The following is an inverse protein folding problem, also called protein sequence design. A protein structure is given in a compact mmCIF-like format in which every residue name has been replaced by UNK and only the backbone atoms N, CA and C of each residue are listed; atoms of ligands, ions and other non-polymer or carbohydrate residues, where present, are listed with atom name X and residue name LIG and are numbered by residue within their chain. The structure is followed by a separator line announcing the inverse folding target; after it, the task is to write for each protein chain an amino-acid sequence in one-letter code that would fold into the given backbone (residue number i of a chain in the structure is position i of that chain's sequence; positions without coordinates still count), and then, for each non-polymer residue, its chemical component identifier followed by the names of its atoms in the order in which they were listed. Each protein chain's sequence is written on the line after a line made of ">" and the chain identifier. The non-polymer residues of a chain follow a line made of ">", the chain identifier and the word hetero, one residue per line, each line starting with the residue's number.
data_IF_266418787796
#
_entry.id   IF_266418787796
#
_cell.length_a   1.000
_cell.length_b   1.000
_cell.length_c   1.000
_cell.angle_alpha   90.00
_cell.angle_beta   90.00
_cell.angle_gamma   90.00
#
_symmetry.space_group_name_H-M   'P 1'
#
loop_
_entity.id
_entity.type
_entity.pdbx_description
1 polymer ?
#
# COMPACT_ATOMS: atom_id res chain seq x y z
N UNK A 1 12.97 -0.44 -1.47
CA UNK A 1 13.83 0.47 -1.76
C UNK A 1 14.38 0.44 -2.86
N UNK A 2 15.35 -0.52 -3.08
CA UNK A 2 16.56 -0.94 -4.45
C UNK A 2 15.96 -0.52 -5.44
N UNK A 3 14.75 -1.17 -6.05
CA UNK A 3 14.30 -1.16 -7.41
C UNK A 3 14.20 0.78 -7.73
N UNK A 4 13.35 1.33 -6.59
CA UNK A 4 12.69 2.54 -6.55
C UNK A 4 13.92 3.51 -7.04
N UNK A 5 15.28 3.62 -5.53
CA UNK A 5 16.48 4.22 -6.46
C UNK A 5 17.14 4.14 -7.27
N UNK A 6 16.88 2.72 -7.85
CA UNK A 6 17.44 2.56 -9.44
C UNK A 6 16.72 3.32 -10.41
N UNK A 7 15.30 2.98 -10.43
CA UNK A 7 14.75 3.65 -11.15
C UNK A 7 14.56 5.69 -11.28
N UNK A 8 14.59 5.54 -10.02
CA UNK A 8 14.93 7.39 -9.96
C UNK A 8 16.74 7.48 -10.81
N UNK A 9 17.96 6.89 -10.26
CA UNK A 9 18.51 6.68 -11.21
C UNK A 9 18.99 6.36 -12.21
N UNK A 10 18.36 6.12 -12.71
CA UNK A 10 17.48 6.06 -14.37
C UNK A 10 17.04 7.36 -15.14
N UNK A 11 16.27 8.31 -14.11
CA UNK A 11 15.66 9.38 -14.51
C UNK A 11 14.24 9.32 -13.95
N UNK A 12 13.89 8.42 -13.89
CA UNK A 12 12.82 8.57 -13.30
C UNK A 12 12.30 9.38 -12.36
N UNK A 13 11.16 10.63 -12.32
CA UNK A 13 11.34 11.73 -11.48
C UNK A 13 10.20 11.38 -10.44
N UNK A 14 9.28 10.27 -10.17
CA UNK A 14 8.52 9.91 -9.04
C UNK A 14 8.22 8.25 -9.39
N UNK A 15 8.53 7.75 -8.32
CA UNK A 15 8.44 6.36 -7.78
C UNK A 15 7.43 5.95 -7.05
N UNK A 16 6.38 5.40 -6.72
CA UNK A 16 5.33 4.77 -5.57
C UNK A 16 5.99 3.87 -5.46
N UNK A 17 5.73 3.41 -3.67
CA UNK A 17 5.81 2.24 -3.47
C UNK A 17 4.77 1.84 -2.33
N UNK A 18 3.71 1.06 -2.67
CA UNK A 18 2.84 0.88 -2.09
C UNK A 18 2.99 -0.89 -1.62
N UNK A 19 2.73 -1.06 -0.32
CA UNK A 19 3.41 -1.96 1.13
C UNK A 19 1.49 -2.84 1.41
N UNK A 20 1.46 -3.53 1.02
CA UNK A 20 0.11 -4.57 1.51
C UNK A 20 0.62 -5.52 2.34
N UNK A 21 2.40 -5.65 2.54
CA UNK A 21 2.59 -6.44 3.97
C UNK A 21 2.17 -6.34 5.57
N UNK A 22 1.38 -7.27 6.14
CA UNK A 22 0.93 -7.00 7.56
C UNK A 22 1.76 -6.57 8.26
N UNK A 23 3.32 -6.23 8.32
CA UNK A 23 4.18 -5.63 8.98
C UNK A 23 4.18 -3.68 8.20
N UNK A 24 4.83 -2.98 9.64
CA UNK A 24 5.01 -1.41 8.60
C UNK A 24 6.02 -2.04 8.55
N UNK A 25 6.63 -1.21 6.91
CA UNK A 25 7.89 -1.66 6.08
C UNK A 25 8.65 -0.02 6.74
N UNK A 26 8.86 -0.22 7.84
CA UNK A 26 9.94 0.71 8.32
C UNK A 26 11.14 1.24 8.25
N UNK A 27 11.92 -0.19 7.26
CA UNK A 27 13.02 0.15 6.25
C UNK A 27 13.32 1.35 5.10
N UNK A 28 11.77 0.88 4.53
CA UNK A 28 11.08 1.60 3.57
C UNK A 28 10.88 2.95 3.37
N UNK A 29 9.97 3.08 4.49
CA UNK A 29 9.50 4.53 5.01
C UNK A 29 11.45 5.46 5.72
N UNK A 30 12.29 4.50 6.57
CA UNK A 30 12.96 5.62 7.10
C UNK A 30 14.12 5.66 5.79
N UNK A 31 14.11 4.94 4.55
CA UNK A 31 15.00 5.57 3.45
C UNK A 31 14.63 6.44 2.83
N UNK A 32 13.86 6.96 2.37
CA UNK A 32 12.78 8.14 1.74
C UNK A 32 11.91 8.76 2.95
N UNK A 33 12.41 8.82 4.12
CA UNK A 33 11.54 9.73 4.89
C UNK A 33 11.76 11.66 4.71
N UNK A 34 12.95 11.77 4.14
CA UNK A 34 12.72 12.74 3.55
C UNK A 34 12.84 12.99 2.31
N UNK A 35 12.61 12.04 1.13
CA UNK A 35 12.52 12.32 -0.17
C UNK A 35 11.30 12.41 -0.71
N UNK A 36 10.99 13.54 -1.32
CA UNK A 36 9.10 14.03 -2.19
C UNK A 36 9.36 13.07 -3.23
N UNK A 37 10.89 12.30 -3.83
CA UNK A 37 10.48 11.93 -5.00
C UNK A 37 10.27 10.20 -4.63
N UNK A 38 10.13 9.89 -3.69
CA UNK A 38 9.40 8.34 -3.44
C UNK A 38 8.00 8.50 -2.61
N UNK A 39 7.08 7.84 -3.20
CA UNK A 39 6.14 8.12 -2.01
C UNK A 39 5.97 6.54 -1.64
N UNK A 40 6.20 6.77 -0.30
CA UNK A 40 5.62 5.31 0.50
C UNK A 40 4.21 5.18 1.06
N UNK A 41 3.53 4.20 0.63
CA UNK A 41 2.49 3.76 1.18
C UNK A 41 1.97 2.69 1.72
N UNK A 42 1.69 2.67 3.41
CA UNK A 42 2.00 1.12 3.79
C UNK A 42 0.63 0.86 4.36
N UNK A 43 -0.16 -0.37 4.30
CA UNK A 43 -1.12 -0.90 4.96
C UNK A 43 -1.09 -1.64 5.65
N UNK A 44 -0.92 -1.83 7.29
CA UNK A 44 -0.31 -2.43 8.43
C UNK A 44 -1.10 -2.83 9.12
N UNK A 45 -0.99 -4.09 10.26
CA UNK A 45 -1.74 -4.22 11.22
C UNK A 45 -0.97 -3.48 12.33
N UNK A 46 -1.99 -2.35 13.06
CA UNK A 46 -1.27 -1.95 14.33
C UNK A 46 -2.01 -1.42 15.76
N UNK A 47 -1.40 -1.60 16.67
CA UNK A 47 -0.28 -1.71 17.64
C UNK A 47 0.11 -3.43 16.97
N UNK A 48 1.30 -3.41 16.27
CA UNK A 48 1.79 -4.57 16.03
C UNK A 48 3.62 -4.59 15.73
N UNK A 49 4.18 -5.23 15.02
CA UNK A 49 5.53 -5.38 14.92
C UNK A 49 5.70 -4.48 13.44
N UNK A 50 7.05 -3.32 13.77
CA UNK A 50 8.09 -3.73 14.58
C UNK A 50 7.59 -1.94 15.69
N UNK A 51 6.41 -1.68 15.73
CA UNK A 51 5.29 -0.95 16.89
C UNK A 51 5.85 0.65 16.01
N UNK A 52 6.02 0.70 14.65
CA UNK A 52 6.06 2.40 14.04
C UNK A 52 4.68 2.33 13.57
N UNK A 53 4.99 3.41 12.34
CA UNK A 53 4.02 3.45 10.90
C UNK A 53 2.39 3.58 12.17
N UNK A 54 2.83 4.71 12.71
CA UNK A 54 1.72 5.91 13.29
C UNK A 54 0.97 6.86 12.00
N UNK A 55 -0.01 7.43 12.20
CA UNK A 55 -0.82 7.92 11.46
C UNK A 55 0.12 9.66 11.30
N UNK A 56 0.78 9.72 12.34
CA UNK A 56 1.93 10.97 12.33
C UNK A 56 3.20 11.19 11.91
N UNK A 57 3.53 9.97 11.30
CA UNK A 57 4.50 9.78 10.94
C UNK A 57 4.48 10.12 9.59
N UNK A 58 4.44 11.25 8.96
CA UNK A 58 4.36 11.75 7.36
C UNK A 58 5.62 12.36 6.35
N UNK A 59 6.73 11.92 6.76
CA UNK A 59 7.77 12.07 6.45
C UNK A 59 8.13 13.33 7.21
N UNK A 60 9.38 13.86 6.16
CA UNK A 60 10.40 15.04 7.32
C UNK A 60 11.11 16.05 5.99
N UNK A 61 11.01 17.53 6.61
CA UNK A 61 11.42 17.90 5.29
C UNK A 61 10.72 18.48 4.04
N UNK A 62 11.47 18.12 2.81
CA UNK A 62 11.10 17.72 1.91
C UNK A 62 9.90 17.02 1.51
N UNK A 63 9.98 15.93 2.30
CA UNK A 63 9.23 14.77 1.96
C UNK A 63 8.46 14.12 3.30
N UNK A 64 8.03 15.36 3.48
CA UNK A 64 6.66 15.87 4.61
C UNK A 64 5.69 15.51 3.88
N UNK A 65 4.96 14.53 3.88
CA UNK A 65 3.08 14.31 3.12
C UNK A 65 3.32 12.67 2.31
N UNK A 66 4.99 12.37 2.26
CA UNK A 66 5.28 11.40 1.11
C UNK A 66 5.09 10.45 1.78
N UNK A 67 5.19 10.00 2.91
CA UNK A 67 4.81 8.77 3.77
C UNK A 67 3.85 8.84 4.02
N UNK A 68 2.76 7.79 3.80
CA UNK A 68 1.12 7.67 4.00
C UNK A 68 1.43 6.01 4.73
N UNK A 69 0.82 6.44 5.89
CA UNK A 69 0.72 5.20 6.62
C UNK A 69 -1.02 5.10 7.40
N UNK A 70 -1.52 4.06 6.91
CA UNK A 70 -2.63 3.26 7.26
C UNK A 70 -2.74 2.08 8.12
N UNK A 71 -2.71 2.24 9.35
CA UNK A 71 -2.94 1.10 10.53
C UNK A 71 -4.10 0.79 10.63
N UNK A 72 -4.23 -0.79 10.32
CA UNK A 72 -5.61 -1.32 10.65
C UNK A 72 -5.21 -2.02 12.11
N UNK A 73 -6.78 -2.06 12.52
CA UNK A 73 -7.28 -3.32 13.90
C UNK A 73 -6.59 -4.65 13.38
N UNK A 74 -6.31 -5.48 14.20
CA UNK A 74 -6.03 -6.81 14.27
C UNK A 74 -7.88 -7.36 13.81
N UNK A 75 -7.69 -8.67 13.33
CA UNK A 75 -8.64 -9.09 12.13
C UNK A 75 -9.64 -8.08 11.51
N UNK A 76 -8.95 -6.74 10.85
CA UNK A 76 -9.66 -6.26 9.65
C UNK A 76 -9.30 -6.70 8.21
N UNK A 77 -10.52 -7.19 7.51
CA UNK A 77 -10.83 -7.91 6.57
C UNK A 77 -10.82 -7.31 5.52
N UNK A 78 -11.31 -7.43 4.14
CA UNK A 78 -11.11 -7.11 2.74
C UNK A 78 -11.84 -5.45 2.85
N UNK A 79 -12.63 -5.72 3.69
CA UNK A 79 -13.40 -4.23 3.89
C UNK A 79 -12.88 -2.84 4.17
N UNK A 80 -12.13 -3.09 5.16
CA UNK A 80 -11.58 -2.64 6.11
C UNK A 80 -10.12 -1.58 4.75
N UNK A 81 -9.18 -2.75 4.62
CA UNK A 81 -8.01 -2.53 2.94
C UNK A 81 -8.86 -2.04 1.50
N UNK A 82 -10.18 -2.34 1.16
CA UNK A 82 -10.90 -1.74 0.20
C UNK A 82 -10.63 -0.46 1.03
N UNK A 83 -11.42 0.14 2.32
CA UNK A 83 -11.85 1.18 2.26
C UNK A 83 -10.33 1.97 2.16
N UNK A 84 -9.33 1.55 2.59
CA UNK A 84 -8.01 2.29 2.74
C UNK A 84 -7.43 2.22 1.51
N UNK A 85 -7.45 1.29 0.34
CA UNK A 85 -6.78 1.75 -0.98
C UNK A 85 -8.29 2.72 -1.50
N UNK A 86 -9.49 2.85 -1.34
CA UNK A 86 -9.97 3.68 -2.06
C UNK A 86 -10.26 5.26 -1.57
N UNK A 87 -10.06 4.99 0.38
CA UNK A 87 -10.17 6.67 0.88
C UNK A 87 -8.82 7.12 1.24
N UNK A 88 -7.67 6.24 0.95
CA UNK A 88 -6.80 6.70 0.84
C UNK A 88 -5.39 6.96 -0.07
N UNK A 89 -5.15 5.61 -0.54
CA UNK A 89 -3.77 5.39 -1.24
C UNK A 89 -4.88 5.76 -2.80
N UNK A 90 -5.65 5.18 -3.41
CA UNK A 90 -5.82 5.63 -4.90
C UNK A 90 -5.71 7.31 -5.03
N UNK A 91 -6.59 7.59 -4.20
CA UNK A 91 -6.56 9.48 -4.37
C UNK A 91 -5.37 10.24 -4.12
N UNK A 92 -4.54 9.70 -3.59
CA UNK A 92 -3.10 9.85 -3.12
C UNK A 92 -1.98 9.46 -4.75
N UNK A 93 -2.35 8.66 -5.26
CA UNK A 93 -1.57 8.08 -6.15
C UNK A 93 -1.89 8.91 -7.47
N UNK A 94 -3.07 8.98 -7.34
CA UNK A 94 -3.80 9.91 -8.76
C UNK A 94 -3.09 11.23 -8.27
N UNK A 95 -3.22 11.91 -7.11
CA UNK A 95 -2.56 12.89 -7.13
C UNK A 95 -0.53 13.33 -7.29
N UNK A 96 -0.44 12.00 -7.06
CA UNK A 96 0.84 12.12 -7.13
C UNK A 96 1.51 11.72 -9.01
N UNK A 97 1.02 10.99 -9.30
CA UNK A 97 1.04 10.88 -11.07
C UNK A 97 2.69 10.06 -10.85
N UNK A 98 2.95 8.39 -10.05
CA UNK A 98 4.21 8.58 -10.17
C UNK A 98 4.37 7.98 -11.43
N UNK A 99 5.61 7.44 -11.86
CA UNK A 99 5.64 6.93 -13.09
C UNK A 99 6.09 5.22 -13.06
N UNK A 100 6.25 4.89 -11.89
CA UNK A 100 5.98 3.07 -11.55
C UNK A 100 5.56 3.22 -10.29
N UNK A 101 4.83 2.04 -10.46
CA UNK A 101 4.30 1.74 -8.81
C UNK A 101 4.64 0.56 -8.70
N UNK A 102 5.48 0.55 -7.46
CA UNK A 102 6.25 -0.79 -7.10
C UNK A 102 5.47 -1.41 -5.78
N UNK A 103 5.22 -2.81 -5.70
CA UNK A 103 4.33 -3.36 -4.93
C UNK A 103 5.28 -4.37 -3.79
N UNK A 104 5.15 -3.93 -2.83
CA UNK A 104 5.76 -4.56 -1.60
C UNK A 104 4.94 -5.71 -1.12
N UNK A 105 4.96 -6.97 -1.99
CA UNK A 105 3.79 -7.82 -1.90
C UNK A 105 3.63 -9.27 -0.89
N UNK A 106 3.61 -8.96 0.17
CA UNK A 106 3.60 -9.30 1.53
C UNK A 106 2.08 -10.60 1.40
N UNK A 107 2.02 -11.53 2.14
CA UNK A 107 1.01 -12.22 1.77
C UNK A 107 0.41 -12.61 3.27
N UNK A 108 1.40 -12.17 4.62
CA UNK A 108 1.22 -12.47 5.74
C UNK A 108 0.12 -11.38 6.54
N UNK A 109 -0.90 -11.17 5.87
CA UNK A 109 -2.48 -10.78 5.81
C UNK A 109 -3.00 -11.89 5.77
N UNK A 110 -2.73 -12.94 5.10
CA UNK A 110 -3.97 -13.29 5.19
C UNK A 110 -4.50 -14.51 6.28
N UNK A 111 -5.71 -14.96 6.49
CA UNK A 111 -6.59 -15.53 7.62
C UNK A 111 -5.88 -16.68 8.21
N UNK A 112 -5.22 -17.46 7.61
CA UNK A 112 -4.03 -18.44 7.87
C UNK A 112 -3.02 -18.44 8.27
N UNK A 113 -2.65 -17.07 8.21
CA UNK A 113 -1.42 -17.07 8.48
C UNK A 113 -1.03 -16.51 10.16
N UNK A 114 0.53 -17.49 10.35
CA UNK A 114 0.62 -17.30 12.32
C UNK A 114 1.38 -16.72 12.43
N UNK A 115 2.20 -15.24 11.96
CA UNK A 115 2.70 -14.63 12.70
C UNK A 115 1.77 -13.34 12.14
N UNK A 116 0.77 -13.30 11.57
CA UNK A 116 -0.24 -12.39 11.04
C UNK A 116 -1.31 -11.62 12.05
N UNK A 117 -2.37 -11.54 11.50
CA UNK A 117 -3.49 -11.21 12.22
C UNK A 117 -5.11 -10.71 12.29
N UNK A 118 -4.80 -10.55 10.46
CA UNK A 118 -5.70 -10.15 9.46
C UNK A 118 -6.66 -11.17 8.65
N UNK A 119 -7.78 -10.54 8.35
CA UNK A 119 -8.53 -11.26 7.66
C UNK A 119 -8.91 -11.76 6.05
N UNK A 120 -7.81 -11.36 5.39
CA UNK A 120 -7.62 -11.08 3.76
C UNK A 120 -7.92 -12.91 3.41
N UNK A 121 -8.70 -13.50 2.57
CA UNK A 121 -8.63 -14.42 1.61
C UNK A 121 -7.82 -14.12 0.50
N UNK A 122 -7.22 -15.33 -0.04
CA UNK A 122 -6.22 -15.52 -1.58
C UNK A 122 -6.80 -14.57 -2.24
N UNK A 123 -7.97 -14.44 -2.67
CA UNK A 123 -8.61 -13.62 -3.75
C UNK A 123 -8.65 -12.74 -3.67
N UNK A 124 -8.62 -11.63 -2.49
CA UNK A 124 -8.23 -10.44 -2.43
C UNK A 124 -7.27 -9.36 -2.72
N UNK A 125 -5.72 -10.44 -2.62
CA UNK A 125 -4.30 -10.06 -3.14
C UNK A 125 -4.72 -10.18 -4.44
N UNK A 126 -5.89 -11.25 -5.28
CA UNK A 126 -5.77 -10.70 -7.09
C UNK A 126 -6.66 -9.57 -7.02
N UNK A 127 -7.43 -8.72 -6.17
CA UNK A 127 -8.25 -8.06 -6.77
C UNK A 127 -7.61 -6.65 -6.01
N UNK A 128 -6.54 -6.77 -5.38
CA UNK A 128 -5.19 -5.41 -4.74
C UNK A 128 -4.49 -5.39 -6.43
N UNK A 129 -4.01 -6.28 -6.99
CA UNK A 129 -3.45 -6.69 -8.22
C UNK A 129 -3.95 -6.07 -9.44
N UNK A 130 -5.60 -5.96 -9.28
CA UNK A 130 -6.42 -5.77 -10.48
C UNK A 130 -6.31 -4.18 -10.39
N UNK A 131 -6.76 -4.22 -9.36
CA UNK A 131 -6.76 -2.01 -9.04
C UNK A 131 -5.57 -1.67 -8.89
N UNK A 132 -4.45 -2.04 -8.86
CA UNK A 132 -3.18 -0.89 -8.76
C UNK A 132 -2.92 -1.51 -10.23
N UNK A 133 -2.89 -2.28 -11.64
CA UNK A 133 -3.00 -2.40 -12.44
C UNK A 133 -3.52 -1.65 -13.46
N UNK A 134 -5.04 -1.32 -12.96
CA UNK A 134 -5.91 -0.43 -13.53
C UNK A 134 -5.31 1.19 -13.44
N UNK A 135 -4.95 1.04 -12.09
CA UNK A 135 -4.58 2.35 -11.63
C UNK A 135 -3.34 2.95 -12.51
N UNK A 136 -2.12 2.18 -12.72
CA UNK A 136 -0.97 2.35 -12.96
C UNK A 136 -1.52 2.55 -14.77
N UNK A 137 -2.40 1.75 -15.07
CA UNK A 137 -2.73 2.34 -16.76
C UNK A 137 -3.36 3.82 -16.65
N UNK A 138 -4.63 4.03 -15.62
CA UNK A 138 -5.24 5.30 -15.33
C UNK A 138 -4.15 6.52 -15.51
N UNK A 139 -2.99 6.45 -14.65
CA UNK A 139 -2.11 7.64 -14.69
C UNK A 139 -0.85 7.86 -15.68
N UNK A 140 -0.87 6.66 -16.11
CA UNK A 140 0.17 6.40 -17.75
C UNK A 140 1.39 5.98 -16.84
N UNK A 141 1.36 5.34 -15.69
CA UNK A 141 2.60 4.67 -15.01
C UNK A 141 3.15 3.55 -16.35
N UNK A 142 4.22 3.18 -15.86
CA UNK A 142 4.76 1.88 -16.10
C UNK A 142 3.90 0.53 -15.62
N UNK A 143 3.40 -0.51 -15.77
CA UNK A 143 3.00 -1.84 -15.76
C UNK A 143 3.62 -2.11 -13.93
N UNK A 144 2.90 -2.11 -13.26
CA UNK A 144 3.20 -2.56 -11.84
C UNK A 144 4.32 -3.82 -11.66
N UNK A 145 5.15 -3.14 -10.38
CA UNK A 145 6.44 -4.63 -10.41
C UNK A 145 5.83 -5.26 -8.66
N UNK A 146 5.78 -6.20 -8.75
CA UNK A 146 5.15 -6.48 -7.47
C UNK A 146 6.81 -7.53 -6.84
N UNK A 147 7.00 -7.91 -6.30
CA UNK A 147 8.13 -7.67 -4.93
C UNK A 147 7.43 -8.37 -3.78
N UNK A 148 7.54 -9.89 -4.05
CA UNK A 148 7.64 -11.17 -2.82
C UNK A 148 8.06 -10.28 -1.55
N UNK A 149 7.33 -10.07 -0.32
CA UNK A 149 8.15 -10.14 0.80
C UNK A 149 7.79 -11.09 2.07
N UNK A 150 6.72 -10.88 2.84
CA UNK A 150 6.16 -11.88 3.69
C UNK A 150 5.39 -12.83 3.70
N UNK A 151 4.89 -14.08 4.45
CA UNK A 151 3.88 -14.90 3.81
C UNK A 151 4.23 -16.30 4.52
N UNK A 152 4.00 -16.64 5.49
CA UNK A 152 4.58 -17.25 6.72
C UNK A 152 3.66 -18.91 6.46
N UNK A 153 2.30 -18.96 6.06
CA UNK A 153 1.89 -20.05 5.37
C UNK A 153 2.16 -20.40 4.35
N UNK A 154 2.39 -21.58 3.62
CA UNK A 154 2.90 -22.32 2.46
C UNK A 154 1.97 -22.68 1.29
N UNK A 155 0.54 -22.77 1.98
CA UNK A 155 -0.49 -23.13 1.30
C UNK A 155 -0.97 -21.77 0.64
N UNK A 156 -1.28 -21.04 2.06
CA UNK A 156 -1.86 -18.95 1.98
C UNK A 156 -0.99 -18.59 0.87
N UNK A 157 0.08 -19.00 0.98
CA UNK A 157 0.89 -18.28 0.15
C UNK A 157 1.05 -18.25 -1.48
N UNK A 158 1.00 -19.65 -1.54
CA UNK A 158 1.26 -20.10 -3.29
C UNK A 158 -0.36 -19.69 -3.55
N UNK A 159 -1.62 -20.22 -2.79
CA UNK A 159 -2.64 -19.44 -3.57
C UNK A 159 -3.14 -18.27 -4.03
N UNK A 160 -2.03 -17.09 -3.16
CA UNK A 160 -2.27 -15.67 -2.99
C UNK A 160 -1.11 -15.12 -4.21
N UNK A 161 -0.14 -15.20 -4.12
CA UNK A 161 0.67 -15.65 -5.24
C UNK A 161 0.21 -15.52 -6.67
N UNK A 162 -0.56 -16.69 -6.76
CA UNK A 162 -1.45 -17.46 -8.10
C UNK A 162 -2.80 -16.52 -8.13
N UNK A 163 -3.66 -15.96 -7.40
CA UNK A 163 -4.53 -14.75 -7.06
C UNK A 163 -3.86 -13.47 -7.69
N UNK A 164 -2.62 -13.14 -6.88
CA UNK A 164 -2.12 -11.94 -7.66
C UNK A 164 -1.81 -12.08 -9.20
N UNK A 165 -1.35 -12.59 -9.63
CA UNK A 165 -0.46 -12.92 -10.83
C UNK A 165 -1.79 -13.18 -12.13
N UNK A 166 -2.97 -13.44 -11.52
CA UNK A 166 -4.35 -13.52 -12.37
C UNK A 166 -4.94 -12.34 -12.45
N UNK A 167 -4.84 -11.90 -11.28
CA UNK A 167 -5.74 -10.52 -10.90
C UNK A 167 -4.91 -9.18 -12.07
N UNK A 168 -3.54 -9.20 -11.78
CA UNK A 168 -3.09 -8.36 -12.82
C UNK A 168 -3.83 -7.64 -14.27
N UNK A 169 -4.55 -9.62 -14.46
CA UNK A 169 -4.96 -9.31 -15.99
C UNK A 169 -6.86 -9.11 -15.86
N UNK A 170 -7.06 -8.84 -14.58
CA UNK A 170 -8.70 -8.74 -14.43
C UNK A 170 -9.17 -7.76 -14.09
N UNK A 171 -10.41 -7.43 -14.36
CA UNK A 171 -11.03 -6.36 -14.11
C UNK A 171 -11.06 -5.53 -12.66
N UNK A 172 -11.10 -3.96 -12.29
CA UNK A 172 -10.35 -4.05 -10.66
C UNK A 172 -12.28 -4.05 -10.28
N UNK A 173 -11.59 -4.21 -8.38
CA UNK A 173 -13.38 -3.74 -8.04
C UNK A 173 -13.27 -2.33 -7.93
N UNK A 174 -14.62 -2.55 -7.85
CA UNK A 174 -15.66 -1.08 -8.05
C UNK A 174 -15.47 -0.62 -6.31
N UNK A 175 -14.31 -0.48 -5.69
CA UNK A 175 -14.41 -0.30 -3.99
C UNK A 175 -14.73 1.13 -4.39
N UNK A 176 -15.92 1.53 -3.30
CA UNK A 176 -16.33 3.08 -3.19
C UNK A 176 -15.48 3.47 -2.03
N UNK A 177 -15.17 4.31 -1.01
CA UNK A 177 -14.71 4.58 0.44
C UNK A 177 -16.35 5.64 0.82
N UNK A 178 -16.92 4.60 1.53
CA UNK A 178 -18.30 5.10 2.42
C UNK A 178 -17.78 5.90 3.46
N UNK A 179 -17.04 6.58 3.92
CA UNK A 179 -16.67 7.17 5.30
C UNK A 179 -16.46 6.42 6.21
N UNK A 180 -16.74 6.85 7.61
CA UNK A 180 -17.12 6.33 8.69
C UNK A 180 -15.87 5.40 9.97
N UNK A 181 -15.09 5.21 8.55
CA UNK A 181 -14.02 3.71 9.49
C UNK A 181 -13.01 4.98 10.06
N UNK A 182 -12.94 4.83 11.35
CA UNK A 182 -12.52 6.04 12.22
C UNK A 182 -10.96 5.77 12.17
N UNK A 183 -10.12 4.59 12.16
CA UNK A 183 -9.20 4.72 11.98
C UNK A 183 -8.31 5.11 10.54
N UNK A 184 -9.04 5.18 9.74
CA UNK A 184 -9.23 6.04 7.86
C UNK A 184 -8.91 7.27 7.76
N UNK A 185 -10.03 7.64 8.66
CA UNK A 185 -10.64 8.99 9.11
C UNK A 185 -9.08 9.79 9.28
N UNK A 186 -8.70 9.21 10.59
CA UNK A 186 -7.32 9.85 11.41
C UNK A 186 -6.62 9.84 10.32
N UNK A 187 -6.06 9.12 9.29
CA UNK A 187 -5.13 8.75 8.35
C UNK A 187 -5.33 9.71 7.15
N UNK A 188 -6.01 9.66 7.14
CA UNK A 188 -6.96 11.26 6.10
C UNK A 188 -6.67 12.69 6.51
N UNK A 189 -7.02 12.70 8.01
CA UNK A 189 -6.74 13.72 8.60
C UNK A 189 -5.30 14.17 8.80
N UNK A 190 -4.50 13.60 8.70
CA UNK A 190 -3.59 13.60 9.16
C UNK A 190 -2.50 13.70 8.25
N UNK A 191 -3.19 13.37 6.42
CA UNK A 191 -2.22 13.97 5.38
C UNK A 191 -3.05 14.77 4.58
N UNK A 192 -4.69 15.38 4.83
CA UNK A 192 -5.30 16.45 4.49
C UNK A 192 -4.30 17.52 4.36
N UNK A 193 -3.43 18.12 4.98
CA UNK A 193 -2.29 18.95 4.81
C UNK A 193 -1.69 18.92 3.80
N UNK A 194 -0.98 17.80 3.18
CA UNK A 194 -0.27 17.70 2.05
C UNK A 194 -1.05 16.81 1.06
N UNK A 195 -2.06 16.56 0.75
CA UNK A 195 -2.68 16.10 -0.41
C UNK A 195 -4.37 16.11 -0.46
N UNK A 196 -4.65 17.60 -1.92
CA UNK A 196 -5.87 17.81 -1.69
C UNK A 196 -7.21 16.91 -2.23
N UNK A 197 -6.08 15.58 -2.18
CA UNK A 197 -7.66 14.67 -2.62
C UNK A 197 -7.96 13.68 -1.78
N UNK A 198 -7.40 14.44 -0.54
CA UNK A 198 -7.78 13.84 1.21
C UNK A 198 -8.95 14.52 2.18
N UNK A 199 -8.73 15.97 1.09
CA UNK A 199 -9.87 16.99 2.15
C UNK A 199 -11.21 16.59 1.70
#
# INVERSE_FOLDING_TARGET
>A
AVAAGHALSRGLERVAILDWDVHHGNGTQDIFYGDRRVLYLSLHQSPFYPGTGAVGEVGEGEGRGFTVNVPLSAGSGEDLYAGALAGVFLPVLREFVPGVIVVSAGFDAHVDDLLGGMALGSDAFGRFAALISELSSEVGAAPPAFILEGGYNLDALTESVAATMQGVQEEAPDWEYAGGVRHIEKSREALAPYWRSLR
#
